data_IF_259079237153
#
_entry.id   IF_259079237153
#
_cell.length_a   1.000
_cell.length_b   1.000
_cell.length_c   1.000
_cell.angle_alpha   90.00
_cell.angle_beta   90.00
_cell.angle_gamma   90.00
#
_symmetry.space_group_name_H-M   'P 1'
#
loop_
_entity.id
_entity.type
_entity.pdbx_description
1 polymer ?
#
# COMPACT_ATOMS: atom_id res chain seq x y z
N UNK A 1 -28.21 11.52 0.75
CA UNK A 1 -27.96 10.10 1.73
C UNK A 1 -26.30 10.17 1.13
N UNK A 2 -25.41 9.30 1.94
CA UNK A 2 -23.73 9.61 1.93
C UNK A 2 -23.73 8.27 0.84
N UNK A 3 -22.68 8.68 0.04
CA UNK A 3 -22.22 7.73 -1.14
C UNK A 3 -21.08 7.39 -0.88
N UNK A 4 -20.87 5.64 -0.53
CA UNK A 4 -20.03 5.12 0.00
C UNK A 4 -18.96 4.13 -1.14
N UNK A 5 -19.24 4.43 -2.55
CA UNK A 5 -19.36 3.89 -3.60
C UNK A 5 -17.75 4.58 -3.65
N UNK A 6 -16.24 3.78 -4.09
CA UNK A 6 -15.34 4.24 -4.49
C UNK A 6 -15.24 5.51 -5.75
N UNK A 7 -14.50 6.29 -5.90
CA UNK A 7 -14.57 7.28 -7.19
C UNK A 7 -13.21 6.69 -8.07
N UNK A 8 -13.48 6.63 -9.20
CA UNK A 8 -12.67 5.84 -10.38
C UNK A 8 -10.93 5.91 -9.91
N UNK A 9 -10.45 7.16 -9.30
CA UNK A 9 -9.03 7.41 -8.96
C UNK A 9 -8.97 6.35 -7.50
N UNK A 10 -9.96 6.27 -6.38
CA UNK A 10 -9.60 5.35 -5.34
C UNK A 10 -9.50 4.07 -5.80
N UNK A 11 -10.57 3.54 -7.44
CA UNK A 11 -10.33 1.92 -7.66
C UNK A 11 -9.18 1.70 -8.24
N UNK A 12 -8.37 2.70 -8.87
CA UNK A 12 -6.88 2.90 -9.05
C UNK A 12 -6.00 2.69 -8.20
N UNK A 13 -6.05 3.34 -7.03
CA UNK A 13 -5.27 3.26 -6.21
C UNK A 13 -5.27 1.66 -5.49
N UNK A 14 -6.47 0.89 -5.48
CA UNK A 14 -6.52 -0.92 -4.71
C UNK A 14 -6.20 -1.44 -5.95
N UNK A 15 -7.01 -1.00 -6.92
CA UNK A 15 -5.80 -2.00 -7.96
C UNK A 15 -4.24 -2.60 -7.79
N UNK A 16 -3.37 -0.81 -8.22
CA UNK A 16 -2.24 -0.49 -7.73
C UNK A 16 -1.92 -1.43 -6.94
N UNK A 17 -2.51 -1.06 -5.87
CA UNK A 17 -1.80 -1.73 -3.99
C UNK A 17 -1.83 -3.29 -4.08
N UNK A 18 -3.08 -4.01 -4.60
CA UNK A 18 -3.25 -5.10 -4.62
C UNK A 18 -2.43 -5.65 -6.11
N UNK A 19 -1.62 -4.68 -6.76
CA UNK A 19 -0.83 -6.10 -7.82
C UNK A 19 0.54 -5.46 -6.76
N UNK A 20 0.59 -4.70 -6.45
CA UNK A 20 2.08 -5.07 -5.60
C UNK A 20 1.89 -6.02 -4.44
N UNK A 21 0.59 -5.94 -4.01
CA UNK A 21 0.75 -7.35 -2.49
C UNK A 21 1.17 -8.74 -3.04
N UNK A 22 0.49 -8.77 -4.58
CA UNK A 22 0.85 -10.36 -4.93
C UNK A 22 2.22 -10.54 -5.74
N UNK A 23 2.93 -8.76 -6.45
CA UNK A 23 4.11 -9.97 -6.72
C UNK A 23 5.05 -9.40 -5.88
N UNK A 24 4.26 -8.75 -4.98
CA UNK A 24 6.36 -8.04 -3.55
C UNK A 24 6.10 -8.60 -2.25
N UNK A 25 4.51 -8.52 -2.08
CA UNK A 25 4.27 -9.78 -0.42
C UNK A 25 4.07 -10.34 -0.33
N UNK A 26 3.00 -10.75 -0.88
CA UNK A 26 2.46 -11.73 -1.05
C UNK A 26 3.83 -13.54 -0.72
N UNK A 27 3.82 -13.37 -1.72
CA UNK A 27 5.41 -14.62 -1.80
C UNK A 27 6.49 -14.46 -1.34
N UNK A 28 6.94 -13.55 -0.10
CA UNK A 28 7.85 -13.63 0.98
C UNK A 28 7.37 -13.58 2.49
N UNK A 29 6.12 -13.57 2.41
CA UNK A 29 5.23 -12.94 3.80
C UNK A 29 5.79 -14.33 4.57
N UNK A 30 5.44 -15.53 4.23
CA UNK A 30 6.06 -16.79 4.85
C UNK A 30 7.57 -16.92 4.95
N UNK A 31 8.62 -16.75 4.11
CA UNK A 31 9.89 -16.56 4.61
C UNK A 31 10.08 -15.13 6.17
N UNK A 32 9.55 -14.14 5.65
CA UNK A 32 9.70 -13.31 7.01
C UNK A 32 9.51 -13.62 7.86
N UNK A 33 8.15 -13.92 7.81
CA UNK A 33 7.68 -14.62 9.15
C UNK A 33 8.20 -15.77 10.38
N UNK A 34 9.18 -16.67 9.27
CA UNK A 34 9.76 -17.83 9.61
C UNK A 34 11.10 -17.08 9.96
N UNK A 35 11.59 -16.30 9.49
CA UNK A 35 12.99 -15.48 10.01
C UNK A 35 12.86 -14.41 10.82
N UNK A 36 12.29 -13.66 10.60
CA UNK A 36 11.64 -12.64 11.56
C UNK A 36 12.64 -11.46 11.00
N UNK A 37 13.20 -11.39 9.70
CA UNK A 37 13.62 -10.39 9.44
C UNK A 37 13.00 -9.34 8.62
N UNK A 38 13.28 -8.21 8.71
CA UNK A 38 12.79 -6.71 8.64
C UNK A 38 12.92 -6.99 6.47
N UNK A 39 12.01 -6.58 6.13
CA UNK A 39 11.07 -6.63 4.67
C UNK A 39 11.55 -5.72 4.04
N UNK A 40 12.82 -5.19 3.86
CA UNK A 40 13.36 -3.97 3.49
C UNK A 40 13.82 -3.45 1.55
N UNK A 41 14.16 -4.77 1.06
CA UNK A 41 13.38 -4.92 0.03
C UNK A 41 11.97 -4.51 -0.22
N UNK A 42 11.11 -5.06 0.09
CA UNK A 42 9.67 -4.85 -0.18
C UNK A 42 9.37 -2.70 0.31
N UNK A 43 10.06 -2.68 1.28
CA UNK A 43 9.60 -1.23 1.51
C UNK A 43 10.39 -0.36 0.97
N UNK A 44 11.61 -0.42 -0.39
CA UNK A 44 11.99 -0.05 -0.65
C UNK A 44 11.47 0.36 -2.11
N UNK A 45 11.13 -1.11 -2.29
CA UNK A 45 10.24 -0.99 -3.96
C UNK A 45 8.84 -0.47 -3.93
N UNK A 46 8.14 -0.51 -2.70
CA UNK A 46 6.93 0.03 -2.08
C UNK A 46 6.94 1.57 -2.42
N UNK A 47 8.29 2.47 -1.81
CA UNK A 47 8.38 3.75 -1.65
C UNK A 47 8.56 4.05 -3.32
N UNK A 48 9.38 3.24 -3.93
CA UNK A 48 9.60 3.17 -5.88
C UNK A 48 8.51 3.49 -6.50
N UNK A 49 7.34 2.80 -6.10
CA UNK A 49 6.05 2.73 -6.32
C UNK A 49 5.18 3.64 -6.21
N UNK A 50 5.89 4.37 -5.14
CA UNK A 50 5.18 5.90 -4.44
C UNK A 50 3.47 5.30 -3.44
N UNK A 51 3.66 3.86 -3.29
CA UNK A 51 2.64 3.50 -2.42
C UNK A 51 3.48 3.62 -0.56
N UNK A 52 3.89 4.72 -0.60
CA UNK A 52 4.38 5.25 0.89
C UNK A 52 4.26 6.31 1.26
N UNK A 53 4.17 6.92 2.36
CA UNK A 53 3.89 8.21 3.28
C UNK A 53 3.06 8.87 2.21
N UNK A 54 1.36 8.15 1.83
CA UNK A 54 1.03 8.71 1.23
C UNK A 54 0.43 9.54 1.62
N UNK A 55 -0.27 9.84 3.00
CA UNK A 55 -0.79 11.11 3.39
C UNK A 55 -0.02 12.67 3.53
N UNK A 56 1.79 12.27 2.98
CA UNK A 56 2.16 13.79 3.42
C UNK A 56 2.16 14.72 2.24
N UNK A 57 1.47 15.96 2.83
CA UNK A 57 1.55 17.35 1.78
C UNK A 57 2.32 16.99 0.88
N UNK A 58 1.88 17.90 -0.22
CA UNK A 58 2.79 17.57 -1.72
C UNK A 58 3.79 18.74 -1.55
N UNK A 59 3.49 19.40 -0.83
CA UNK A 59 4.71 20.80 -0.34
C UNK A 59 6.30 20.27 0.28
N UNK A 60 5.97 19.11 0.88
CA UNK A 60 6.84 18.07 1.27
C UNK A 60 6.75 16.93 0.45
N UNK A 61 7.24 17.24 -0.96
CA UNK A 61 7.25 15.44 -1.70
C UNK A 61 6.53 14.65 -2.05
N UNK A 62 4.95 14.44 -1.03
CA UNK A 62 4.45 13.44 -0.95
C UNK A 62 2.87 14.13 -1.56
N UNK A 63 2.18 12.80 -2.00
CA UNK A 63 0.90 12.70 -3.16
C UNK A 63 -0.03 13.59 -1.81
N UNK A 64 -0.31 13.70 -1.05
CA UNK A 64 -1.27 14.48 -0.39
C UNK A 64 -2.78 13.78 -0.40
N UNK A 65 -2.68 12.54 -0.40
CA UNK A 65 -3.92 11.58 -0.32
C UNK A 65 -4.70 11.81 1.09
N UNK A 66 -5.86 11.41 0.98
CA UNK A 66 -6.82 11.70 2.56
C UNK A 66 -6.64 10.07 2.97
N UNK A 67 -6.56 10.41 4.09
CA UNK A 67 -6.77 9.21 5.08
C UNK A 67 -7.85 8.13 5.26
N UNK A 68 -8.82 8.03 3.73
CA UNK A 68 -9.31 6.87 3.26
C UNK A 68 -8.43 5.76 1.99
N UNK A 69 -7.96 7.36 1.66
CA UNK A 69 -7.23 6.42 0.27
C UNK A 69 -5.85 6.24 0.79
N UNK A 70 -5.32 6.00 1.92
CA UNK A 70 -4.57 5.84 2.71
C UNK A 70 -4.92 4.27 2.99
N UNK A 71 -5.90 3.67 3.71
CA UNK A 71 -6.44 2.93 4.31
C UNK A 71 -7.06 2.02 3.12
N UNK A 72 -7.51 2.44 2.28
CA UNK A 72 -7.40 1.52 1.10
C UNK A 72 -6.52 0.94 0.56
N UNK A 73 -5.11 1.25 0.42
CA UNK A 73 -3.94 0.95 -0.05
C UNK A 73 -3.43 0.15 0.95
N UNK A 74 -3.53 0.14 2.24
CA UNK A 74 -3.21 0.18 3.57
C UNK A 74 -3.99 -1.89 3.54
N UNK A 75 -5.00 -1.64 3.66
CA UNK A 75 -5.69 -2.95 3.21
C UNK A 75 -5.79 -4.05 2.46
N UNK A 76 -5.31 -3.58 1.18
CA UNK A 76 -4.95 -4.44 -0.19
C UNK A 76 -3.20 -4.50 0.51
N UNK A 77 -2.31 -3.86 0.82
CA UNK A 77 -1.09 -4.55 1.60
C UNK A 77 -1.57 -5.79 2.37
N UNK A 78 -2.45 -5.66 3.23
CA UNK A 78 -2.58 -6.38 4.30
C UNK A 78 -3.20 -7.89 4.00
N UNK A 79 -3.63 -7.50 2.97
CA UNK A 79 -3.82 -9.14 2.47
C UNK A 79 -2.75 -10.19 2.30
N UNK A 80 -1.89 -9.76 1.99
CA UNK A 80 -0.43 -10.47 1.97
C UNK A 80 0.45 -10.31 2.93
N UNK A 81 0.60 -9.40 3.91
CA UNK A 81 1.20 -9.80 4.88
C UNK A 81 0.89 -8.21 5.85
N UNK A 82 0.18 -8.16 7.08
CA UNK A 82 -0.12 -7.17 8.10
C UNK A 82 1.17 -6.68 8.88
N UNK A 83 2.76 -7.47 8.71
CA UNK A 83 3.63 -7.08 9.33
C UNK A 83 3.90 -8.17 10.80
#
# INVERSE_FOLDING_TARGET
>A
MIDFNLTDEQKKLVEKARDFTKNFISPRAMEYDRTGAFPKDICEEAFKQGLMNLHVPKEYGGPGLSAVDCVLVEEEMATGCSG
#
